data_IF_529808131400
#
_entry.id   IF_529808131400
#
_cell.length_a   1.000
_cell.length_b   1.000
_cell.length_c   1.000
_cell.angle_alpha   90.00
_cell.angle_beta   90.00
_cell.angle_gamma   90.00
#
_symmetry.space_group_name_H-M   'P 1'
#
loop_
_entity.id
_entity.type
_entity.pdbx_description
1 polymer ?
#
# COMPACT_ATOMS: atom_id res chain seq x y z
N UNK A 1 -7.36 -8.74 -4.02
CA UNK A 1 -6.48 -8.73 -3.39
C UNK A 1 -4.68 -8.70 -5.07
N UNK A 2 -4.47 -7.80 -4.99
CA UNK A 2 -3.74 -7.50 -5.82
C UNK A 2 -1.89 -8.10 -5.74
N UNK A 3 -1.39 -7.10 -5.43
CA UNK A 3 -0.13 -7.91 -5.42
C UNK A 3 0.42 -8.57 -3.81
N UNK A 4 -0.34 -9.01 -3.26
CA UNK A 4 0.03 -9.23 -2.06
C UNK A 4 0.52 -11.03 -2.55
N UNK A 5 0.28 -11.76 -2.97
CA UNK A 5 0.75 -12.90 -3.42
C UNK A 5 2.29 -12.98 -3.54
N UNK A 6 2.54 -11.64 -4.82
CA UNK A 6 3.48 -12.28 -5.01
C UNK A 6 4.99 -11.25 -4.20
N UNK A 7 4.13 -10.04 -3.08
CA UNK A 7 5.17 -9.62 -2.54
C UNK A 7 5.59 -10.79 -1.14
N UNK A 8 4.69 -11.18 -1.11
CA UNK A 8 4.99 -12.67 -0.15
C UNK A 8 5.44 -14.20 -0.49
N UNK A 9 5.61 -14.25 -1.61
CA UNK A 9 5.77 -15.70 -2.67
C UNK A 9 7.26 -15.83 -1.61
N UNK A 10 8.13 -15.13 -1.38
CA UNK A 10 9.64 -15.60 -1.40
C UNK A 10 10.32 -15.44 0.10
N UNK A 11 9.31 -14.59 0.60
CA UNK A 11 10.04 -13.58 2.29
C UNK A 11 11.22 -13.09 2.18
N UNK A 12 11.18 -12.30 0.71
CA UNK A 12 12.27 -11.43 1.11
C UNK A 12 11.39 -9.63 1.05
N UNK A 13 10.36 -10.07 1.33
CA UNK A 13 9.13 -8.84 1.70
C UNK A 13 8.30 -9.13 2.34
N UNK A 14 7.81 -8.21 2.96
CA UNK A 14 6.48 -8.26 4.00
C UNK A 14 5.17 -7.48 3.73
N UNK A 15 4.29 -7.55 3.91
CA UNK A 15 2.97 -6.01 3.96
C UNK A 15 3.23 -5.49 5.27
N UNK A 16 3.90 -4.41 5.52
CA UNK A 16 4.13 -3.75 6.66
C UNK A 16 2.57 -3.11 6.56
N UNK A 17 1.79 -2.13 5.64
CA UNK A 17 0.73 -1.54 5.79
C UNK A 17 -0.26 -1.61 4.79
N UNK A 18 -2.16 -1.62 4.76
CA UNK A 18 -2.30 -1.13 3.80
C UNK A 18 -3.16 -0.43 3.88
N UNK A 19 -3.38 0.83 2.67
CA UNK A 19 -4.71 1.81 2.73
C UNK A 19 -5.43 1.52 1.27
N UNK A 20 -6.71 1.63 1.96
CA UNK A 20 -8.21 1.46 1.23
C UNK A 20 -9.04 2.11 1.77
N UNK A 21 -10.00 3.00 1.13
CA UNK A 21 -11.18 3.70 1.79
C UNK A 21 -12.40 3.00 1.87
N UNK A 22 -12.37 1.37 1.61
CA UNK A 22 -13.57 0.60 1.85
C UNK A 22 -13.01 -0.26 3.13
N UNK A 23 -13.59 -0.49 3.94
CA UNK A 23 -12.88 -1.17 5.45
C UNK A 23 -13.08 -2.78 5.08
N UNK A 24 -14.48 -3.29 4.38
CA UNK A 24 -14.21 -4.61 4.52
C UNK A 24 -12.83 -5.08 3.70
N UNK A 25 -12.57 -4.40 2.65
CA UNK A 25 -11.14 -4.38 1.46
C UNK A 25 -10.18 -4.75 2.74
N UNK A 26 -9.89 -3.85 3.35
CA UNK A 26 -8.94 -3.34 4.69
C UNK A 26 -9.02 -4.58 5.43
N UNK A 27 -10.13 -5.15 6.39
CA UNK A 27 -10.04 -5.79 7.23
C UNK A 27 -9.89 -7.41 6.39
N UNK A 28 -10.21 -7.67 4.83
CA UNK A 28 -10.00 -8.64 4.43
C UNK A 28 -8.70 -9.15 4.11
N UNK A 29 -7.92 -8.05 3.54
CA UNK A 29 -6.91 -7.90 3.26
C UNK A 29 -5.34 -7.86 4.76
N UNK A 30 -6.10 -7.36 5.83
CA UNK A 30 -4.99 -7.13 6.78
C UNK A 30 -5.50 -8.05 7.97
N UNK A 31 -6.50 -9.31 7.67
CA UNK A 31 -6.35 -10.68 8.39
C UNK A 31 -5.67 -11.37 7.07
N UNK A 32 -5.67 -11.47 6.21
CA UNK A 32 -5.01 -12.57 5.25
C UNK A 32 -3.30 -12.39 5.56
N UNK A 33 -3.18 -11.23 5.26
CA UNK A 33 -1.70 -10.94 5.33
C UNK A 33 -0.72 -10.47 6.64
N UNK A 34 -2.10 -10.66 8.03
CA UNK A 34 -1.51 -10.40 8.78
C UNK A 34 -0.94 -8.80 9.21
N UNK A 35 -1.81 -8.13 8.73
CA UNK A 35 -0.87 -6.43 8.22
C UNK A 35 -1.66 -5.94 9.89
N UNK A 36 -0.45 -5.07 10.52
CA UNK A 36 -1.44 -4.55 12.09
C UNK A 36 -1.09 -2.98 11.14
N UNK A 37 -0.73 -2.46 9.83
CA UNK A 37 -0.87 -0.80 9.65
C UNK A 37 -2.11 -1.23 8.88
N UNK A 38 -3.37 -0.65 9.26
CA UNK A 38 -4.03 -0.16 8.61
C UNK A 38 -5.26 0.87 8.37
N UNK A 39 -5.17 1.72 7.03
CA UNK A 39 -5.59 3.37 7.04
C UNK A 39 -6.64 2.96 5.57
N UNK A 40 -7.21 4.19 6.61
CA UNK A 40 -8.47 4.78 5.52
C UNK A 40 -8.26 5.72 4.43
N UNK A 41 -6.86 6.63 4.56
CA UNK A 41 -6.30 7.47 3.93
C UNK A 41 -4.77 7.06 4.05
N UNK A 42 -4.43 7.17 2.28
CA UNK A 42 -2.93 6.71 2.60
C UNK A 42 -2.03 7.73 2.97
N UNK A 43 -2.24 8.81 3.57
CA UNK A 43 -1.44 10.21 4.05
C UNK A 43 -0.74 9.84 5.38
N UNK A 44 -1.84 9.36 5.94
CA UNK A 44 -1.87 8.84 7.16
C UNK A 44 -0.73 7.68 7.43
N UNK A 45 -0.96 6.42 6.67
CA UNK A 45 -0.08 5.28 6.72
C UNK A 45 1.39 5.94 6.10
N UNK A 46 1.77 6.77 5.01
CA UNK A 46 2.82 7.33 4.90
C UNK A 46 3.76 8.62 5.66
N UNK A 47 2.68 8.64 6.92
CA UNK A 47 3.24 9.44 7.90
C UNK A 47 3.42 8.57 9.24
N UNK A 48 3.01 7.43 9.45
CA UNK A 48 3.27 6.48 10.49
C UNK A 48 3.74 5.70 10.25
N UNK A 49 4.13 4.93 9.08
CA UNK A 49 5.24 4.10 8.60
C UNK A 49 6.08 4.30 8.64
N UNK A 50 7.42 2.75 8.68
CA UNK A 50 8.29 3.66 8.25
C UNK A 50 8.61 2.34 7.17
N UNK A 51 8.34 2.59 5.67
CA UNK A 51 8.57 1.59 4.97
C UNK A 51 9.42 1.60 4.28
N UNK A 52 9.98 1.05 3.44
CA UNK A 52 10.89 0.86 2.42
C UNK A 52 10.85 1.52 0.90
N UNK A 53 9.62 0.55 0.53
CA UNK A 53 8.55 1.42 -0.93
C UNK A 53 6.97 1.19 -0.74
N UNK A 54 6.51 1.48 -1.77
CA UNK A 54 4.85 1.61 -2.27
C UNK A 54 4.44 0.45 -3.17
N UNK A 55 3.32 0.18 -3.01
CA UNK A 55 2.67 -0.47 -4.49
C UNK A 55 1.48 0.34 -4.54
N UNK A 56 1.17 0.93 -5.69
CA UNK A 56 0.06 2.24 -6.16
C UNK A 56 -0.69 1.41 -6.92
N UNK A 57 -1.94 0.88 -6.17
CA UNK A 57 -3.08 0.09 -7.10
C UNK A 57 -4.36 0.67 -6.72
N UNK A 58 -4.19 1.96 -6.43
CA UNK A 58 -5.62 2.83 -6.59
C UNK A 58 -6.54 2.70 -7.96
N UNK A 59 -7.16 3.63 -8.17
CA UNK A 59 -8.02 3.61 -9.61
C UNK A 59 -7.05 5.12 -10.21
N UNK A 60 -7.13 4.91 -11.34
CA UNK A 60 -6.18 5.71 -12.24
C UNK A 60 -5.98 7.44 -12.01
N UNK A 61 -7.10 7.59 -12.10
CA UNK A 61 -7.18 9.39 -11.26
C UNK A 61 -6.67 9.64 -10.26
N UNK A 62 -5.88 8.88 -9.45
CA UNK A 62 -5.23 8.79 -8.26
C UNK A 62 -3.97 8.51 -8.28
N UNK A 63 -3.36 7.79 -9.29
CA UNK A 63 -2.38 7.49 -9.25
C UNK A 63 -0.87 8.67 -9.24
N UNK A 64 -1.34 9.46 -10.01
CA UNK A 64 -0.09 10.94 -9.98
C UNK A 64 -0.29 11.10 -8.33
N UNK A 65 -1.17 11.65 -7.64
CA UNK A 65 -1.01 12.41 -6.42
C UNK A 65 -0.72 11.28 -5.62
N UNK A 66 -1.11 10.31 -5.48
CA UNK A 66 -0.33 8.75 -4.72
C UNK A 66 1.00 8.72 -4.98
N UNK A 67 1.55 8.82 -6.48
CA UNK A 67 3.17 8.66 -6.79
C UNK A 67 3.41 9.78 -5.93
N UNK A 68 2.87 11.20 -6.33
CA UNK A 68 3.53 12.46 -5.39
C UNK A 68 3.71 12.44 -4.09
N UNK A 69 2.76 12.28 -3.55
CA UNK A 69 2.73 12.07 -2.13
C UNK A 69 3.77 10.98 -1.56
N UNK A 70 4.05 10.21 -2.58
CA UNK A 70 4.69 8.97 -2.09
C UNK A 70 6.33 9.55 -2.14
N UNK A 71 6.39 10.21 -3.14
CA UNK A 71 7.73 10.53 -3.50
C UNK A 71 8.02 11.24 -2.90
N UNK A 72 7.23 12.45 -2.13
CA UNK A 72 7.80 13.63 -1.25
C UNK A 72 8.21 13.06 -0.22
N UNK A 73 7.90 11.40 0.32
CA UNK A 73 8.54 10.54 1.45
C UNK A 73 9.59 10.18 0.83
N UNK A 74 10.10 10.11 -0.54
CA UNK A 74 11.83 9.81 -0.89
C UNK A 74 10.94 8.32 -1.28
N UNK A 75 10.05 7.64 -1.18
CA UNK A 75 10.09 6.25 -0.92
C UNK A 75 9.76 5.58 -3.08
N UNK A 76 10.51 4.44 -2.88
CA UNK A 76 10.57 3.77 -4.01
C UNK A 76 9.33 3.45 -4.67
N UNK A 77 8.47 3.37 -6.05
CA UNK A 77 7.22 3.06 -5.92
C UNK A 77 7.22 2.34 -7.21
N UNK A 78 6.15 1.64 -7.26
CA UNK A 78 5.73 0.96 -8.67
C UNK A 78 4.47 1.31 -8.31
N UNK A 79 4.10 1.65 -9.24
CA UNK A 79 2.28 2.16 -10.23
C UNK A 79 1.91 1.35 -10.64
N UNK A 80 0.61 0.89 -10.53
CA UNK A 80 0.13 0.03 -11.72
C UNK A 80 -0.38 0.62 -12.72
N UNK A 81 -0.44 0.00 -13.83
CA UNK A 81 -0.43 0.94 -15.19
C UNK A 81 -2.32 0.98 -14.92
N UNK A 82 -2.85 2.04 -15.92
CA UNK A 82 -2.19 3.12 -16.49
C UNK A 82 -1.85 4.24 -15.53
#
# INVERSE_FOLDING_TARGET
MGHGPAITADGRAYIAAISDPDQHNRDTFAKKYRVNGVYEDHRAMLEREDLDAVVISSPPWLHARHVEDSAEKGLPILCEKP
#
